data_IF_397993811009
#
_entry.id   IF_397993811009
#
_cell.length_a   1.000
_cell.length_b   1.000
_cell.length_c   1.000
_cell.angle_alpha   90.00
_cell.angle_beta   90.00
_cell.angle_gamma   90.00
#
_symmetry.space_group_name_H-M   'P 1'
#
loop_
_entity.id
_entity.type
_entity.pdbx_description
1 polymer ?
#
# COMPACT_ATOMS: atom_id res chain seq x y z
N UNK A 1 -43.47 7.37 -74.35
CA UNK A 1 -43.67 7.42 -73.50
C UNK A 1 -44.58 6.68 -72.79
N UNK A 2 -45.18 5.12 -73.49
CA UNK A 2 -45.70 3.88 -72.71
C UNK A 2 -45.09 2.99 -71.63
N UNK A 3 -43.59 3.38 -72.33
CA UNK A 3 -42.42 2.63 -71.46
C UNK A 3 -41.60 3.37 -70.14
N UNK A 4 -42.18 4.52 -70.11
CA UNK A 4 -42.23 5.53 -68.71
C UNK A 4 -43.14 5.92 -67.64
N UNK A 5 -43.95 5.80 -68.26
CA UNK A 5 -45.86 4.95 -68.01
C UNK A 5 -45.72 3.91 -67.53
N UNK A 6 -45.37 2.42 -68.01
CA UNK A 6 -45.37 1.63 -67.47
C UNK A 6 -44.15 1.32 -66.27
N UNK A 7 -43.10 2.22 -66.22
CA UNK A 7 -42.34 2.00 -64.80
C UNK A 7 -41.98 2.66 -64.03
N UNK A 8 -43.14 4.14 -64.41
CA UNK A 8 -44.28 4.22 -62.86
C UNK A 8 -45.13 3.95 -61.83
N UNK A 9 -45.96 3.22 -63.07
CA UNK A 9 -46.50 2.16 -62.19
C UNK A 9 -46.21 0.62 -62.08
N UNK A 10 -44.69 0.77 -62.12
CA UNK A 10 -43.74 -0.23 -61.79
C UNK A 10 -43.54 0.09 -60.03
N UNK A 11 -43.34 1.21 -59.96
CA UNK A 11 -42.42 2.27 -58.81
C UNK A 11 -43.83 2.53 -58.01
N UNK A 12 -44.96 1.92 -57.79
CA UNK A 12 -45.65 2.18 -57.23
C UNK A 12 -46.41 1.30 -56.50
N UNK A 13 -45.24 0.70 -56.43
CA UNK A 13 -45.43 -1.15 -55.62
C UNK A 13 -44.70 -1.52 -54.81
N UNK A 14 -43.89 -0.55 -53.99
CA UNK A 14 -43.32 -1.30 -52.89
C UNK A 14 -43.39 -0.07 -51.45
N UNK A 15 -44.33 -0.53 -50.96
CA UNK A 15 -44.55 0.37 -49.63
C UNK A 15 -43.61 -0.13 -48.77
N UNK A 16 -42.35 0.53 -48.72
CA UNK A 16 -41.56 -0.09 -47.54
C UNK A 16 -42.15 0.26 -45.86
N UNK A 17 -41.91 -0.24 -44.92
CA UNK A 17 -41.89 -0.46 -43.50
C UNK A 17 -41.67 0.66 -42.71
N UNK A 18 -42.13 1.79 -42.15
CA UNK A 18 -41.68 2.74 -41.27
C UNK A 18 -41.21 2.61 -39.57
N UNK A 19 -40.10 3.02 -38.94
CA UNK A 19 -40.10 2.44 -37.98
C UNK A 19 -40.99 2.23 -36.63
N UNK A 20 -41.99 3.38 -36.92
CA UNK A 20 -43.11 3.47 -36.19
C UNK A 20 -44.40 2.00 -36.19
N UNK A 21 -44.46 2.02 -37.46
CA UNK A 21 -44.92 0.45 -38.15
C UNK A 21 -44.15 -0.99 -37.88
N UNK A 22 -42.97 -0.47 -37.58
CA UNK A 22 -42.13 -2.37 -37.30
C UNK A 22 -42.31 -2.29 -35.76
N UNK A 23 -42.85 -1.23 -35.40
CA UNK A 23 -42.74 -1.49 -33.85
C UNK A 23 -44.53 -2.18 -33.39
N UNK A 24 -45.10 -1.74 -34.11
CA UNK A 24 -46.48 -2.16 -34.31
C UNK A 24 -46.70 -3.75 -34.63
N UNK A 25 -45.56 -3.98 -36.11
CA UNK A 25 -45.61 -5.17 -36.18
C UNK A 25 -44.94 -6.29 -35.25
N UNK A 26 -44.24 -5.96 -34.15
CA UNK A 26 -43.49 -6.66 -33.31
C UNK A 26 -44.09 -6.85 -32.40
N UNK A 27 -45.25 -5.92 -32.01
CA UNK A 27 -46.09 -6.00 -31.11
C UNK A 27 -47.21 -6.87 -30.54
N UNK A 28 -47.62 -6.81 -31.78
CA UNK A 28 -49.03 -7.15 -32.54
C UNK A 28 -48.08 -9.37 -32.48
N UNK A 29 -47.06 -9.63 -33.44
CA UNK A 29 -46.14 -10.70 -33.33
C UNK A 29 -46.30 -11.55 -31.67
N UNK A 30 -45.43 -10.46 -31.05
CA UNK A 30 -45.37 -10.68 -29.68
C UNK A 30 -46.80 -11.21 -28.81
N UNK A 31 -47.80 -10.24 -29.03
CA UNK A 31 -49.15 -11.25 -28.33
C UNK A 31 -49.73 -12.02 -29.21
N UNK A 32 -49.34 -12.35 -30.56
CA UNK A 32 -49.86 -13.68 -31.05
C UNK A 32 -49.18 -14.97 -30.80
N UNK A 33 -48.05 -15.03 -30.81
CA UNK A 33 -46.80 -15.70 -30.04
C UNK A 33 -47.32 -16.18 -28.38
N UNK A 34 -47.41 -15.07 -27.53
CA UNK A 34 -47.61 -15.34 -26.08
C UNK A 34 -49.10 -15.58 -25.48
N UNK A 35 -49.90 -15.50 -26.79
CA UNK A 35 -51.51 -15.74 -26.44
C UNK A 35 -51.36 -17.51 -26.88
N UNK A 36 -50.61 -17.74 -27.73
CA UNK A 36 -50.42 -19.40 -28.01
C UNK A 36 -49.80 -19.95 -27.30
N UNK A 37 -48.32 -19.83 -26.78
CA UNK A 37 -47.28 -20.39 -26.16
C UNK A 37 -46.58 -19.57 -24.91
N UNK A 38 -47.64 -18.60 -24.19
CA UNK A 38 -46.53 -17.62 -23.40
C UNK A 38 -46.10 -18.27 -21.88
N UNK A 39 -46.53 -19.95 -21.95
CA UNK A 39 -45.80 -20.74 -20.85
C UNK A 39 -44.36 -21.25 -20.82
N UNK A 40 -43.85 -21.35 -22.10
CA UNK A 40 -42.89 -21.40 -22.31
C UNK A 40 -41.84 -20.54 -23.35
N UNK A 41 -42.27 -19.45 -23.81
CA UNK A 41 -41.64 -18.23 -23.92
C UNK A 41 -40.95 -17.41 -23.10
N UNK A 42 -39.83 -17.35 -23.30
CA UNK A 42 -38.68 -16.93 -22.59
C UNK A 42 -37.91 -15.19 -22.41
N UNK A 43 -38.32 -15.44 -23.86
CA UNK A 43 -37.47 -14.20 -25.13
C UNK A 43 -38.17 -14.17 -26.56
N UNK A 44 -38.41 -12.76 -26.65
CA UNK A 44 -38.61 -13.02 -28.08
C UNK A 44 -37.82 -11.18 -28.30
N UNK A 45 -36.85 -11.72 -29.26
CA UNK A 45 -35.66 -11.19 -29.33
C UNK A 45 -35.89 -10.14 -31.28
N UNK A 46 -36.02 -9.01 -31.29
CA UNK A 46 -35.39 -8.33 -32.47
C UNK A 46 -33.73 -8.30 -32.65
N UNK A 47 -33.49 -8.40 -34.26
CA UNK A 47 -32.03 -8.73 -34.12
C UNK A 47 -31.95 -8.17 -35.73
N UNK A 48 -30.31 -8.46 -36.02
CA UNK A 48 -30.34 -7.92 -37.43
C UNK A 48 -30.35 -6.50 -37.98
N UNK A 49 -30.30 -5.97 -39.20
CA UNK A 49 -30.13 -4.38 -39.74
C UNK A 49 -31.65 -3.79 -39.17
N UNK A 50 -32.54 -4.17 -38.76
CA UNK A 50 -33.46 -3.85 -37.48
C UNK A 50 -33.28 -3.10 -36.11
N UNK A 51 -32.46 -4.11 -35.59
CA UNK A 51 -31.83 -4.35 -34.05
C UNK A 51 -31.04 -3.42 -34.58
N UNK A 52 -29.90 -3.26 -34.88
CA UNK A 52 -28.54 -2.22 -35.24
C UNK A 52 -28.87 -0.79 -35.61
N UNK A 53 -30.51 -0.56 -36.02
CA UNK A 53 -30.93 1.12 -36.65
C UNK A 53 -30.55 1.65 -38.24
N UNK A 54 -30.00 -0.24 -38.53
CA UNK A 54 -29.55 0.72 -40.20
C UNK A 54 -30.14 0.00 -41.06
N UNK A 55 -31.86 -0.30 -40.73
CA UNK A 55 -32.96 -0.89 -41.71
C UNK A 55 -33.02 -0.03 -42.76
N UNK A 56 -33.11 0.00 -44.38
CA UNK A 56 -34.28 0.76 -44.69
C UNK A 56 -35.69 0.62 -45.12
N UNK A 57 -36.44 1.07 -45.59
CA UNK A 57 -37.97 0.92 -45.78
C UNK A 57 -38.29 -0.77 -46.39
N UNK A 58 -37.08 -1.05 -47.26
CA UNK A 58 -37.67 -2.30 -47.81
C UNK A 58 -36.76 -3.68 -46.70
N UNK A 59 -35.78 -3.14 -45.44
CA UNK A 59 -35.13 -4.50 -44.89
C UNK A 59 -36.78 -5.06 -44.09
N UNK A 60 -36.13 -6.56 -43.93
CA UNK A 60 -36.78 -7.68 -42.87
C UNK A 60 -36.74 -7.21 -41.59
N UNK A 61 -37.74 -7.39 -40.65
CA UNK A 61 -37.80 -7.32 -39.48
C UNK A 61 -37.22 -9.02 -39.13
N UNK A 62 -36.19 -8.82 -38.89
CA UNK A 62 -35.77 -10.22 -37.75
C UNK A 62 -36.11 -10.56 -36.86
N UNK A 63 -36.43 -11.46 -36.29
CA UNK A 63 -36.63 -11.92 -35.10
C UNK A 63 -36.40 -13.61 -34.58
N UNK A 64 -35.67 -13.94 -33.11
CA UNK A 64 -35.75 -14.90 -32.86
C UNK A 64 -36.10 -15.41 -31.54
N UNK A 65 -36.75 -16.26 -31.06
CA UNK A 65 -37.66 -16.54 -29.95
C UNK A 65 -36.89 -17.95 -29.02
N UNK A 66 -37.05 -17.56 -27.56
CA UNK A 66 -36.07 -18.28 -26.69
C UNK A 66 -37.32 -18.75 -26.11
N UNK A 67 -36.94 -20.80 -26.04
CA UNK A 67 -38.39 -21.29 -25.85
C UNK A 67 -37.72 -22.16 -24.33
N UNK A 68 -38.24 -22.41 -23.18
CA UNK A 68 -38.23 -22.82 -22.11
C UNK A 68 -37.94 -24.72 -22.37
N UNK A 69 -36.83 -24.91 -23.07
CA UNK A 69 -36.97 -26.53 -22.99
C UNK A 69 -36.65 -27.29 -21.40
N UNK A 70 -36.48 -26.61 -20.16
CA UNK A 70 -35.71 -26.77 -18.66
C UNK A 70 -37.17 -27.48 -18.09
N UNK A 71 -38.71 -26.71 -18.35
CA UNK A 71 -39.73 -26.45 -17.31
C UNK A 71 -40.93 -27.78 -17.88
N UNK A 72 -40.67 -27.44 -19.52
CA UNK A 72 -41.44 -28.42 -20.14
C UNK A 72 -40.37 -28.89 -21.35
N UNK A 73 -40.58 -30.54 -21.32
CA UNK A 73 -40.24 -30.95 -22.56
C UNK A 73 -40.40 -31.03 -24.23
N UNK A 74 -39.94 -30.23 -24.53
CA UNK A 74 -39.90 -29.96 -25.75
C UNK A 74 -39.86 -31.10 -27.18
N UNK A 75 -40.07 -31.78 -27.48
CA UNK A 75 -39.72 -32.56 -28.44
C UNK A 75 -39.36 -31.92 -29.49
N UNK A 76 -38.20 -32.90 -30.59
CA UNK A 76 -38.69 -32.29 -32.07
C UNK A 76 -39.52 -31.63 -32.92
N UNK A 77 -40.61 -32.98 -32.75
CA UNK A 77 -41.91 -32.63 -33.29
C UNK A 77 -42.70 -31.53 -32.91
N UNK A 78 -42.37 -31.01 -31.63
CA UNK A 78 -42.94 -29.93 -31.07
C UNK A 78 -42.15 -28.46 -31.68
N UNK A 79 -40.58 -28.90 -31.58
CA UNK A 79 -40.23 -27.67 -32.00
C UNK A 79 -40.54 -27.05 -33.20
N UNK A 80 -40.34 -28.22 -34.18
CA UNK A 80 -40.77 -28.05 -36.23
C UNK A 80 -42.54 -27.38 -36.24
N UNK A 81 -43.59 -27.69 -35.17
CA UNK A 81 -44.37 -27.43 -35.42
C UNK A 81 -44.33 -25.78 -34.57
N UNK A 82 -43.86 -25.59 -33.47
CA UNK A 82 -43.34 -24.23 -33.26
C UNK A 82 -43.24 -23.10 -34.20
N UNK A 83 -42.06 -23.55 -34.95
CA UNK A 83 -41.56 -23.23 -35.74
C UNK A 83 -42.55 -22.64 -37.03
N UNK A 84 -42.85 -23.69 -37.45
CA UNK A 84 -43.99 -23.49 -38.58
C UNK A 84 -45.43 -22.65 -38.03
N UNK A 85 -45.60 -22.22 -36.78
CA UNK A 85 -46.79 -21.59 -36.34
C UNK A 85 -46.52 -20.54 -36.32
N UNK A 86 -44.98 -19.91 -35.44
CA UNK A 86 -44.05 -18.77 -36.21
C UNK A 86 -44.03 -18.33 -37.14
N UNK A 87 -43.54 -18.62 -38.26
CA UNK A 87 -43.77 -18.57 -39.37
C UNK A 87 -44.98 -17.90 -40.15
N UNK A 88 -46.35 -19.16 -40.22
CA UNK A 88 -47.43 -18.63 -40.31
C UNK A 88 -47.98 -17.08 -39.65
N UNK A 89 -48.01 -17.10 -38.40
CA UNK A 89 -48.02 -15.93 -37.42
C UNK A 89 -47.36 -14.67 -38.22
N UNK A 90 -45.96 -15.09 -38.46
CA UNK A 90 -45.34 -13.70 -39.19
C UNK A 90 -45.81 -13.28 -40.38
N UNK A 91 -46.45 -14.23 -41.77
CA UNK A 91 -46.52 -14.03 -42.77
C UNK A 91 -47.78 -13.36 -42.61
N UNK A 92 -48.44 -13.55 -41.66
CA UNK A 92 -50.46 -13.47 -41.33
C UNK A 92 -50.37 -11.55 -41.43
N UNK A 93 -48.88 -11.47 -40.60
CA UNK A 93 -48.91 -10.44 -39.91
C UNK A 93 -48.48 -9.20 -40.78
N UNK A 94 -47.06 -9.60 -41.33
CA UNK A 94 -46.28 -8.97 -42.54
C UNK A 94 -45.61 -9.62 -42.86
N UNK A 95 -45.22 -9.43 -44.50
CA UNK A 95 -44.06 -10.34 -45.26
C UNK A 95 -42.74 -9.59 -45.15
N UNK A 96 -42.77 -8.41 -44.00
CA UNK A 96 -41.31 -7.68 -44.15
C UNK A 96 -40.91 -8.50 -42.21
N UNK A 97 -42.02 -10.01 -41.73
CA UNK A 97 -41.27 -10.34 -40.50
C UNK A 97 -40.83 -11.33 -40.33
N UNK A 98 -39.31 -11.63 -40.37
CA UNK A 98 -38.37 -12.61 -40.93
C UNK A 98 -38.45 -13.33 -39.63
N UNK A 99 -39.13 -14.62 -38.98
CA UNK A 99 -39.00 -15.43 -37.64
C UNK A 99 -37.72 -16.95 -38.15
N UNK A 100 -36.57 -16.38 -37.32
CA UNK A 100 -35.79 -17.57 -37.24
C UNK A 100 -35.99 -18.93 -36.28
N UNK A 101 -35.84 -19.91 -36.83
CA UNK A 101 -35.96 -21.18 -35.92
C UNK A 101 -35.90 -21.09 -34.39
N UNK A 102 -37.17 -21.44 -33.70
CA UNK A 102 -36.88 -20.79 -32.03
C UNK A 102 -35.59 -21.58 -31.74
N UNK A 103 -34.70 -21.27 -30.43
CA UNK A 103 -33.87 -21.59 -29.91
C UNK A 103 -34.16 -22.25 -28.93
N UNK A 104 -34.62 -23.58 -28.45
CA UNK A 104 -34.32 -23.86 -26.85
C UNK A 104 -33.67 -22.82 -25.97
N UNK A 105 -33.65 -23.03 -24.56
CA UNK A 105 -32.99 -22.16 -23.49
C UNK A 105 -31.64 -22.60 -23.60
N UNK A 106 -31.70 -24.80 -23.74
CA UNK A 106 -30.56 -25.66 -22.84
C UNK A 106 -29.86 -25.28 -24.39
N UNK A 107 -30.00 -25.01 -25.51
CA UNK A 107 -29.23 -24.91 -26.86
C UNK A 107 -28.55 -23.32 -26.84
N UNK A 108 -29.50 -22.31 -26.38
CA UNK A 108 -29.14 -21.05 -26.40
C UNK A 108 -28.00 -20.91 -25.59
N UNK A 109 -28.10 -21.80 -24.67
CA UNK A 109 -26.87 -21.37 -23.27
C UNK A 109 -25.66 -22.29 -24.10
N UNK A 110 -25.92 -23.93 -24.48
CA UNK A 110 -24.66 -24.39 -24.75
C UNK A 110 -24.06 -23.62 -26.22
N UNK A 111 -24.83 -22.63 -26.90
CA UNK A 111 -23.82 -22.20 -27.61
C UNK A 111 -23.02 -21.11 -27.14
N UNK A 112 -23.65 -19.73 -25.97
CA UNK A 112 -23.39 -19.00 -25.16
C UNK A 112 -21.89 -19.46 -24.43
N UNK A 113 -22.54 -20.87 -23.89
CA UNK A 113 -20.93 -21.49 -23.46
C UNK A 113 -19.67 -21.76 -24.12
N UNK A 114 -20.01 -22.26 -25.67
CA UNK A 114 -19.19 -22.87 -25.99
C UNK A 114 -18.72 -21.49 -27.43
N UNK A 115 -19.16 -20.42 -27.03
CA UNK A 115 -18.71 -19.38 -27.77
C UNK A 115 -18.83 -19.34 -29.19
N UNK A 116 -20.12 -19.46 -29.59
CA UNK A 116 -20.31 -20.15 -30.36
C UNK A 116 -20.64 -18.41 -31.47
N UNK A 117 -19.79 -18.61 -32.84
CA UNK A 117 -19.69 -16.68 -33.62
C UNK A 117 -20.76 -15.99 -33.20
N UNK A 118 -21.81 -16.95 -34.31
CA UNK A 118 -23.09 -16.28 -33.99
C UNK A 118 -24.05 -16.12 -33.31
N UNK A 119 -24.08 -16.56 -31.63
CA UNK A 119 -24.34 -16.16 -30.39
C UNK A 119 -24.15 -14.92 -29.87
N UNK A 120 -22.86 -14.38 -29.89
CA UNK A 120 -22.34 -13.08 -29.91
C UNK A 120 -23.01 -12.10 -30.91
N UNK A 121 -23.05 -12.07 -31.90
CA UNK A 121 -24.06 -11.33 -33.00
C UNK A 121 -25.01 -11.08 -32.19
N UNK A 122 -25.87 -12.01 -31.92
CA UNK A 122 -27.27 -12.08 -31.42
C UNK A 122 -27.22 -11.59 -30.13
N UNK A 123 -26.87 -11.85 -29.43
CA UNK A 123 -26.61 -11.23 -27.43
C UNK A 123 -26.90 -9.43 -27.95
N UNK A 124 -24.82 -9.66 -28.63
CA UNK A 124 -24.30 -7.82 -28.77
C UNK A 124 -25.47 -7.14 -29.43
N UNK A 125 -26.39 -7.36 -30.14
CA UNK A 125 -27.54 -6.72 -31.23
C UNK A 125 -28.62 -6.45 -30.72
N UNK A 126 -29.07 -7.66 -30.10
CA UNK A 126 -30.60 -8.49 -30.18
C UNK A 126 -31.10 -7.28 -29.44
N UNK A 127 -32.29 -7.16 -29.46
CA UNK A 127 -33.28 -6.08 -28.88
C UNK A 127 -34.02 -6.64 -28.24
N UNK A 128 -34.28 -6.79 -26.75
CA UNK A 128 -35.15 -7.57 -26.28
C UNK A 128 -36.89 -6.77 -26.46
N UNK A 129 -37.80 -7.35 -27.38
CA UNK A 129 -39.07 -6.87 -27.61
C UNK A 129 -39.80 -7.65 -26.29
N UNK A 130 -39.91 -8.85 -25.91
CA UNK A 130 -40.26 -9.56 -24.69
C UNK A 130 -39.28 -10.65 -24.21
N UNK A 131 -39.00 -10.33 -23.13
CA UNK A 131 -37.88 -10.94 -21.94
C UNK A 131 -38.77 -11.35 -20.70
N UNK A 132 -38.06 -12.97 -20.10
CA UNK A 132 -38.72 -12.98 -18.80
C UNK A 132 -37.31 -13.11 -17.86
N UNK A 133 -36.74 -12.48 -18.17
CA UNK A 133 -34.93 -12.19 -17.51
C UNK A 133 -33.91 -13.50 -17.93
N UNK A 134 -34.23 -13.87 -19.17
CA UNK A 134 -33.46 -15.00 -19.55
C UNK A 134 -32.30 -14.04 -20.69
N UNK A 135 -32.60 -12.94 -21.72
CA UNK A 135 -31.82 -12.50 -22.51
C UNK A 135 -31.31 -11.23 -21.74
N UNK A 136 -31.46 -10.13 -21.19
CA UNK A 136 -31.21 -9.30 -20.42
C UNK A 136 -29.90 -9.75 -20.08
N UNK A 137 -30.15 -10.13 -19.10
CA UNK A 137 -28.46 -10.35 -17.79
C UNK A 137 -27.65 -10.62 -19.19
N UNK A 138 -27.82 -11.69 -19.91
CA UNK A 138 -26.39 -12.81 -20.93
C UNK A 138 -26.11 -11.32 -21.46
N UNK A 139 -26.72 -10.37 -21.89
CA UNK A 139 -26.34 -9.16 -23.02
C UNK A 139 -25.26 -8.48 -21.95
N UNK A 140 -26.06 -8.07 -20.58
CA UNK A 140 -25.02 -7.17 -19.20
C UNK A 140 -23.70 -8.24 -19.70
N UNK A 141 -23.93 -9.47 -19.44
CA UNK A 141 -22.98 -10.89 -18.94
C UNK A 141 -21.82 -10.34 -20.50
N UNK A 142 -22.15 -10.46 -21.45
CA UNK A 142 -21.24 -10.29 -22.44
C UNK A 142 -20.69 -8.69 -22.32
N UNK A 143 -21.05 -7.48 -21.96
CA UNK A 143 -20.87 -6.33 -21.98
C UNK A 143 -20.35 -5.74 -21.41
N UNK A 144 -19.72 -6.93 -19.59
CA UNK A 144 -19.27 -6.90 -18.65
C UNK A 144 -17.92 -7.59 -19.02
N UNK A 145 -17.83 -8.09 -20.24
CA UNK A 145 -16.11 -9.08 -20.85
C UNK A 145 -16.70 -10.69 -20.00
N UNK A 146 -17.67 -11.05 -19.39
CA UNK A 146 -17.78 -12.51 -18.78
C UNK A 146 -18.13 -13.52 -19.49
N UNK A 147 -18.63 -13.29 -20.95
CA UNK A 147 -18.86 -14.46 -21.45
C UNK A 147 -17.61 -14.15 -22.58
N UNK A 148 -16.66 -15.54 -22.55
CA UNK A 148 -15.33 -15.80 -23.58
C UNK A 148 -15.75 -16.91 -24.44
N UNK A 149 -15.07 -16.65 -25.44
CA UNK A 149 -14.03 -15.73 -25.75
C UNK A 149 -14.25 -14.41 -26.57
N UNK A 150 -15.45 -13.46 -25.77
CA UNK A 150 -15.76 -12.22 -26.95
C UNK A 150 -15.14 -11.22 -26.85
N UNK A 151 -15.04 -10.41 -27.72
CA UNK A 151 -14.13 -9.21 -27.86
C UNK A 151 -14.24 -8.01 -26.25
N UNK A 152 -15.55 -8.36 -25.99
CA UNK A 152 -15.45 -7.50 -24.73
C UNK A 152 -14.63 -7.97 -23.41
N UNK A 153 -14.48 -9.33 -23.82
CA UNK A 153 -13.83 -9.86 -22.69
C UNK A 153 -12.14 -9.67 -23.06
N UNK A 154 -12.18 -9.92 -24.50
CA UNK A 154 -10.47 -9.30 -24.56
C UNK A 154 -9.89 -8.18 -24.31
N UNK A 155 -10.95 -7.20 -24.55
CA UNK A 155 -10.61 -5.82 -23.97
C UNK A 155 -10.47 -5.49 -22.97
N UNK A 156 -11.33 -6.14 -21.91
CA UNK A 156 -11.25 -6.54 -20.25
C UNK A 156 -9.94 -6.93 -20.05
N UNK A 157 -9.40 -8.17 -20.57
CA UNK A 157 -8.37 -8.83 -20.24
C UNK A 157 -6.83 -7.84 -20.30
N UNK A 158 -6.94 -7.40 -21.72
CA UNK A 158 -6.08 -6.70 -22.15
C UNK A 158 -5.75 -5.59 -21.66
N UNK A 159 -7.09 -4.23 -20.82
CA UNK A 159 -6.60 -3.27 -20.20
C UNK A 159 -5.96 -3.25 -18.39
N UNK A 160 -6.10 -4.71 -18.15
CA UNK A 160 -5.48 -5.03 -16.90
C UNK A 160 -4.08 -5.03 -16.76
N UNK A 161 -3.55 -5.22 -18.12
CA UNK A 161 -1.77 -5.27 -18.08
C UNK A 161 -1.54 -3.70 -17.76
N UNK A 162 -1.71 -2.71 -18.74
CA UNK A 162 -1.40 -1.24 -18.21
C UNK A 162 -1.32 -0.91 -16.59
N UNK A 163 -3.11 -1.16 -16.08
CA UNK A 163 -3.09 -0.73 -15.12
C UNK A 163 -2.92 -1.62 -13.61
N UNK A 164 -2.04 -2.60 -14.30
CA UNK A 164 -0.87 -3.70 -12.85
C UNK A 164 0.96 -3.06 -13.06
N UNK A 165 1.24 -2.90 -14.39
CA UNK A 165 2.13 -2.25 -14.25
C UNK A 165 2.51 -1.18 -14.06
N UNK A 166 1.14 0.40 -14.00
CA UNK A 166 1.10 1.40 -13.27
C UNK A 166 1.01 1.03 -11.75
N UNK A 167 0.46 0.02 -11.21
CA UNK A 167 0.36 -0.49 -9.92
C UNK A 167 2.44 -0.47 -9.09
N UNK A 168 2.79 -1.11 -10.00
CA UNK A 168 4.64 -1.24 -10.04
C UNK A 168 4.83 -0.23 -9.60
N UNK A 169 4.59 0.61 -10.51
CA UNK A 169 5.74 1.81 -10.79
C UNK A 169 4.79 2.96 -9.32
N UNK A 170 4.31 2.60 -9.06
CA UNK A 170 3.50 3.92 -8.21
C UNK A 170 4.52 2.88 -6.87
N UNK A 171 4.14 1.37 -6.48
CA UNK A 171 4.71 1.15 -5.37
C UNK A 171 6.24 1.39 -4.97
N UNK A 172 7.20 1.28 -6.26
CA UNK A 172 8.57 1.54 -6.47
C UNK A 172 8.83 3.19 -5.35
N UNK A 173 7.71 4.43 -6.04
CA UNK A 173 7.73 5.66 -5.67
C UNK A 173 7.55 5.27 -3.96
N UNK A 174 6.37 4.82 -3.49
CA UNK A 174 6.06 4.66 -2.68
C UNK A 174 7.30 4.13 -1.49
N UNK A 175 7.78 2.96 -1.57
CA UNK A 175 8.76 2.30 -0.79
C UNK A 175 10.25 3.49 -0.44
N UNK A 176 10.45 4.07 -1.92
CA UNK A 176 11.36 4.90 -1.27
C UNK A 176 11.11 6.53 -0.39
N UNK A 177 9.78 6.79 -0.79
CA UNK A 177 9.54 7.62 -0.17
C UNK A 177 9.37 7.91 1.15
N UNK A 178 8.25 6.91 1.39
CA UNK A 178 7.91 6.41 3.06
C UNK A 178 8.84 5.91 3.84
N UNK A 179 9.07 4.61 2.94
CA UNK A 179 9.88 3.72 3.94
C UNK A 179 10.97 4.46 4.53
N UNK A 180 12.25 4.57 3.45
CA UNK A 180 13.26 5.10 3.50
C UNK A 180 13.51 6.62 4.22
N UNK A 181 12.74 7.79 4.02
CA UNK A 181 12.44 8.75 4.49
C UNK A 181 12.16 8.29 6.03
N UNK A 182 11.39 7.48 6.51
CA UNK A 182 11.01 7.59 7.64
C UNK A 182 12.33 6.67 8.78
N UNK A 183 12.74 6.03 8.15
CA UNK A 183 13.60 5.01 8.54
C UNK A 183 15.24 5.67 9.09
N UNK A 184 15.29 6.94 7.84
CA UNK A 184 16.57 7.59 7.82
C UNK A 184 15.91 8.49 9.41
N UNK A 185 14.70 9.51 9.23
CA UNK A 185 13.99 9.89 9.92
C UNK A 185 13.94 10.20 11.77
N UNK A 186 13.58 8.48 11.82
CA UNK A 186 13.56 8.43 13.32
C UNK A 186 14.03 7.80 13.59
N UNK A 187 15.59 7.06 13.09
CA UNK A 187 17.05 6.65 13.41
C UNK A 187 17.62 8.11 13.39
N UNK A 188 17.38 9.38 13.19
CA UNK A 188 18.22 10.11 13.93
C UNK A 188 17.50 10.76 14.91
N UNK A 189 15.78 11.15 14.71
CA UNK A 189 15.44 11.65 15.77
C UNK A 189 15.12 10.77 17.15
N UNK A 190 15.70 9.05 17.11
CA UNK A 190 15.97 8.62 18.40
C UNK A 190 17.33 8.86 19.09
N UNK A 191 18.45 9.22 17.78
CA UNK A 191 19.95 9.49 18.75
C UNK A 191 19.77 10.62 19.22
N UNK A 192 19.19 12.01 18.75
CA UNK A 192 18.70 13.27 19.51
C UNK A 192 17.96 12.75 20.78
N UNK A 193 16.68 12.28 20.43
CA UNK A 193 16.07 11.81 21.79
C UNK A 193 17.08 10.81 22.97
N UNK A 194 17.76 10.18 22.38
CA UNK A 194 18.77 9.43 23.43
C UNK A 194 19.78 10.67 23.65
N UNK A 195 20.52 11.51 23.20
CA UNK A 195 21.12 12.63 23.61
C UNK A 195 20.22 13.81 24.89
N UNK A 196 18.58 13.49 24.72
CA UNK A 196 18.04 14.53 26.08
C UNK A 196 17.26 15.55 24.77
N UNK A 197 17.88 15.31 23.66
CA UNK A 197 17.31 16.64 22.61
C UNK A 197 15.59 16.19 22.58
N UNK A 198 14.86 17.05 22.41
CA UNK A 198 13.53 17.20 22.02
C UNK A 198 14.03 16.87 19.86
N UNK A 199 12.82 15.61 19.55
CA UNK A 199 13.20 15.45 18.34
C UNK A 199 12.42 16.36 17.49
N UNK A 200 13.24 16.71 15.98
CA UNK A 200 13.12 17.70 15.41
C UNK A 200 11.61 17.33 14.50
N UNK A 201 10.83 18.29 14.22
CA UNK A 201 9.69 18.19 13.05
C UNK A 201 10.98 17.78 11.87
N UNK A 202 9.98 17.05 10.82
CA UNK A 202 10.68 16.47 9.89
C UNK A 202 12.01 17.80 8.84
N UNK A 203 11.12 19.14 8.56
CA UNK A 203 12.18 20.22 7.89
C UNK A 203 12.91 20.73 8.56
N UNK A 204 13.02 20.72 9.93
CA UNK A 204 14.06 20.78 11.03
C UNK A 204 15.58 19.52 11.28
N UNK A 205 15.19 18.51 11.17
CA UNK A 205 15.91 17.47 11.12
C UNK A 205 17.29 17.26 11.23
N UNK A 206 17.49 17.62 9.45
CA UNK A 206 18.57 18.11 9.15
C UNK A 206 19.72 19.09 9.77
N UNK A 207 19.18 20.02 9.73
CA UNK A 207 19.68 21.35 10.16
C UNK A 207 20.25 20.97 11.64
N UNK A 208 19.50 20.23 12.55
CA UNK A 208 19.69 19.68 13.93
C UNK A 208 20.67 19.14 14.13
N UNK A 209 20.56 17.55 13.30
CA UNK A 209 21.98 16.58 13.61
C UNK A 209 22.77 17.63 12.68
N UNK A 210 23.19 18.16 12.19
CA UNK A 210 24.28 19.24 11.63
C UNK A 210 24.72 19.95 13.13
N UNK A 211 23.73 20.89 13.67
CA UNK A 211 24.13 21.44 15.13
C UNK A 211 24.61 20.50 15.95
N UNK A 212 24.19 19.43 15.55
CA UNK A 212 24.91 18.45 17.46
C UNK A 212 25.20 17.66 16.78
N UNK A 213 24.90 16.57 16.10
CA UNK A 213 26.10 15.50 15.92
C UNK A 213 27.41 15.62 15.00
N UNK A 214 27.35 16.86 13.84
CA UNK A 214 28.59 17.23 13.32
C UNK A 214 28.91 17.83 13.57
N UNK A 215 28.66 19.41 14.91
CA UNK A 215 29.71 19.92 15.37
C UNK A 215 30.47 19.29 16.58
N UNK A 216 29.97 18.27 17.18
CA UNK A 216 30.28 17.36 18.15
C UNK A 216 31.03 16.18 17.78
N UNK A 217 31.17 16.33 16.12
CA UNK A 217 32.28 15.12 15.76
C UNK A 217 31.86 14.07 15.80
N UNK A 218 30.57 13.83 15.93
CA UNK A 218 30.32 12.51 16.33
C UNK A 218 30.08 11.62 15.00
N UNK A 219 29.07 12.76 13.95
CA UNK A 219 28.87 12.31 12.51
C UNK A 219 29.17 12.94 11.70
N UNK A 220 29.48 12.29 10.01
CA UNK A 220 29.98 13.19 8.95
C UNK A 220 28.75 13.66 8.08
N UNK A 221 28.92 14.86 7.69
CA UNK A 221 28.25 15.75 6.59
C UNK A 221 27.35 14.92 5.85
N UNK A 222 28.24 13.70 5.28
CA UNK A 222 27.96 12.99 3.99
C UNK A 222 26.15 12.56 4.70
N UNK A 223 25.98 11.85 6.38
CA UNK A 223 24.73 11.76 6.41
C UNK A 223 24.19 12.21 6.29
N UNK A 224 23.85 13.74 6.52
CA UNK A 224 23.03 14.80 7.33
C UNK A 224 22.70 15.01 5.50
N UNK A 225 23.39 15.25 4.81
CA UNK A 225 22.97 15.46 2.61
C UNK A 225 22.12 13.84 2.49
N UNK A 226 22.10 13.09 3.56
CA UNK A 226 21.05 11.44 2.75
C UNK A 226 19.90 12.22 3.30
N UNK A 227 19.83 12.70 4.48
CA UNK A 227 18.24 13.01 5.04
C UNK A 227 17.96 14.22 4.43
N UNK A 228 18.85 14.97 4.18
CA UNK A 228 18.17 15.64 3.53
C UNK A 228 17.88 15.96 2.05
N UNK A 229 18.42 15.11 1.52
CA UNK A 229 18.28 14.58 -0.30
C UNK A 229 16.47 13.88 0.17
N UNK A 230 16.63 12.16 0.77
CA UNK A 230 14.95 11.70 0.89
C UNK A 230 13.98 12.82 1.53
N UNK A 231 14.13 13.71 1.95
CA UNK A 231 13.26 15.05 3.24
C UNK A 231 12.80 15.54 1.78
N UNK A 232 13.70 16.15 0.72
CA UNK A 232 13.13 16.59 -0.62
C UNK A 232 12.60 15.73 -1.33
N UNK A 233 13.19 14.39 -1.82
CA UNK A 233 12.64 13.67 -2.78
C UNK A 233 11.06 13.12 -2.18
N UNK A 234 11.00 13.38 -0.75
CA UNK A 234 9.36 12.75 -0.44
C UNK A 234 8.42 14.48 -0.98
N UNK A 235 8.77 14.95 -0.70
CA UNK A 235 8.28 16.42 -0.96
C UNK A 235 7.84 16.84 -2.53
N UNK A 236 8.93 16.32 -3.32
CA UNK A 236 9.00 16.13 -4.81
C UNK A 236 7.64 15.33 -5.00
N UNK A 237 7.53 14.16 -4.93
CA UNK A 237 6.82 13.09 -4.96
C UNK A 237 5.01 13.79 -4.42
N UNK A 238 5.03 14.04 -3.36
CA UNK A 238 4.36 14.79 -2.39
C UNK A 238 2.98 15.79 -3.53
N UNK A 239 4.40 16.60 -3.66
CA UNK A 239 3.46 17.94 -4.69
C UNK A 239 3.85 17.02 -6.33
N UNK A 240 3.88 16.39 -7.06
CA UNK A 240 3.75 15.35 -8.21
C UNK A 240 4.93 15.80 -9.19
N UNK A 241 6.07 16.09 -8.64
CA UNK A 241 6.93 16.69 -9.12
C UNK A 241 8.17 15.78 -9.74
N UNK A 242 7.99 14.48 -9.25
CA UNK A 242 8.51 13.20 -9.18
C UNK A 242 7.27 12.18 -9.70
N UNK A 243 6.83 12.05 -10.79
CA UNK A 243 6.07 10.35 -11.22
C UNK A 243 6.55 9.20 -10.83
N UNK A 244 7.61 9.05 -11.17
CA UNK A 244 8.27 7.55 -11.29
C UNK A 244 9.79 7.52 -10.99
N UNK A 245 10.50 6.31 -10.17
CA UNK A 245 11.81 6.12 -10.07
C UNK A 245 11.82 4.71 -10.45
N UNK A 246 13.51 4.84 -10.91
CA UNK A 246 13.61 3.80 -11.65
C UNK A 246 13.98 2.64 -10.31
N UNK A 247 14.14 1.68 -10.67
CA UNK A 247 14.63 0.39 -10.02
C UNK A 247 15.79 0.69 -9.37
N UNK A 248 16.87 1.44 -10.35
CA UNK A 248 18.32 1.43 -9.81
C UNK A 248 18.17 2.68 -8.65
N UNK A 249 17.74 3.95 -8.74
CA UNK A 249 17.68 4.79 -7.75
C UNK A 249 16.98 4.12 -6.40
N UNK A 250 15.96 3.06 -6.33
CA UNK A 250 15.27 2.34 -5.36
C UNK A 250 16.64 1.87 -4.61
N UNK A 251 17.16 1.13 -5.39
CA UNK A 251 18.33 0.31 -5.10
C UNK A 251 19.56 1.31 -4.17
N UNK A 252 19.80 2.63 -4.88
CA UNK A 252 20.41 3.36 -4.00
C UNK A 252 19.83 3.82 -2.78
N UNK A 253 18.69 4.14 -3.15
CA UNK A 253 17.59 4.62 -1.91
C UNK A 253 18.25 3.34 -0.03
N UNK A 254 17.66 2.79 -0.66
CA UNK A 254 17.88 1.65 0.01
C UNK A 254 19.48 1.37 0.51
N UNK A 255 20.33 1.75 -0.06
CA UNK A 255 21.55 1.62 0.40
C UNK A 255 22.34 2.26 1.03
N UNK A 256 21.79 4.13 0.56
CA UNK A 256 21.99 5.32 1.45
C UNK A 256 20.94 4.89 2.96
N UNK A 257 20.16 4.50 3.14
CA UNK A 257 19.47 4.12 4.25
C UNK A 257 19.98 3.13 4.87
N UNK A 258 20.04 2.10 4.70
CA UNK A 258 21.16 0.87 5.39
C UNK A 258 22.15 1.86 6.13
N UNK A 259 23.07 2.38 5.01
CA UNK A 259 24.65 3.16 5.87
C UNK A 259 23.78 4.20 6.88
N UNK A 260 23.13 4.78 6.77
CA UNK A 260 22.59 6.07 7.52
C UNK A 260 22.00 5.16 9.05
N UNK A 261 21.25 4.35 8.95
CA UNK A 261 20.07 4.10 10.08
C UNK A 261 21.69 2.80 10.75
N UNK A 262 22.33 2.00 10.08
CA UNK A 262 23.37 1.39 10.81
C UNK A 262 24.35 2.99 11.58
N UNK A 263 24.79 3.71 10.63
CA UNK A 263 25.63 4.80 11.64
C UNK A 263 24.68 5.51 12.76
N UNK A 264 23.53 5.59 12.78
CA UNK A 264 22.78 6.13 13.79
C UNK A 264 22.70 4.86 14.38
N UNK A 265 22.44 3.69 14.91
CA UNK A 265 22.23 2.63 15.52
C UNK A 265 23.84 2.86 16.35
N UNK A 266 25.27 2.80 15.64
CA UNK A 266 26.46 2.99 16.39
C UNK A 266 26.71 4.10 17.29
N UNK A 267 26.06 4.80 16.58
CA UNK A 267 26.03 6.26 17.27
C UNK A 267 25.60 6.53 18.67
N UNK A 268 24.72 5.59 18.66
CA UNK A 268 23.70 5.15 20.49
C UNK A 268 24.96 4.47 21.53
N UNK A 269 25.51 3.30 20.69
CA UNK A 269 26.29 2.62 21.45
C UNK A 269 27.72 3.68 22.03
N UNK A 270 28.44 4.57 21.07
CA UNK A 270 29.44 5.45 21.24
C UNK A 270 28.56 6.49 21.90
N UNK A 271 27.62 7.29 22.22
CA UNK A 271 27.12 8.00 23.41
C UNK A 271 26.92 7.32 24.33
N UNK A 272 26.61 6.38 24.52
CA UNK A 272 26.45 5.32 25.77
C UNK A 272 27.34 5.42 26.12
N UNK A 273 28.96 5.15 25.78
CA UNK A 273 29.93 4.55 26.50
C UNK A 273 30.53 5.98 26.59
N UNK A 274 30.37 7.02 25.73
CA UNK A 274 31.14 8.12 26.62
C UNK A 274 30.28 8.88 27.69
N UNK A 275 29.03 8.63 28.03
CA UNK A 275 28.26 8.99 28.93
C UNK A 275 28.43 8.56 29.88
N UNK A 276 28.69 6.69 30.31
CA UNK A 276 29.24 5.50 31.11
C UNK A 276 30.89 6.54 31.93
N UNK A 277 31.67 6.40 30.56
CA UNK A 277 33.02 6.94 30.73
C UNK A 277 32.98 7.98 31.85
N UNK A 278 32.21 8.81 31.28
CA UNK A 278 32.28 10.26 31.48
C UNK A 278 31.51 10.38 33.54
N UNK A 279 30.55 9.45 33.38
CA UNK A 279 30.19 9.17 34.85
C UNK A 279 30.81 8.22 35.71
N UNK A 280 31.94 8.13 35.18
CA UNK A 280 33.05 6.93 36.17
C UNK A 280 34.24 7.88 36.48
N UNK A 281 34.76 8.48 35.51
CA UNK A 281 35.61 9.64 35.83
C UNK A 281 35.27 10.88 36.36
N UNK A 282 34.38 11.52 36.41
CA UNK A 282 33.79 12.19 37.44
C UNK A 282 33.39 11.69 38.79
N UNK A 283 32.69 10.48 38.78
CA UNK A 283 32.56 10.30 40.21
C UNK A 283 34.08 9.35 41.29
N UNK A 284 35.09 9.20 40.10
CA UNK A 284 36.51 9.07 40.65
C UNK A 284 37.37 10.33 40.88
N UNK A 285 36.99 11.32 40.08
CA UNK A 285 37.46 12.41 40.24
C UNK A 285 37.25 13.28 41.57
N UNK A 286 35.70 13.24 42.00
CA UNK A 286 35.38 14.08 42.87
C UNK A 286 35.35 13.22 44.26
N UNK A 287 35.94 11.96 44.31
CA UNK A 287 36.27 11.12 44.84
C UNK A 287 37.22 11.28 46.00
N UNK A 288 38.84 11.66 44.71
CA UNK A 288 40.24 11.94 44.84
C UNK A 288 39.89 13.05 45.58
N UNK A 289 39.07 14.12 44.95
CA UNK A 289 39.12 15.27 45.33
C UNK A 289 38.83 15.69 46.96
N UNK A 290 38.03 15.00 47.19
CA UNK A 290 36.68 14.87 48.37
C UNK A 290 38.11 14.13 49.42
N UNK A 291 38.34 13.50 49.18
CA UNK A 291 39.59 12.67 50.05
C UNK A 291 40.97 13.70 50.15
N UNK A 292 41.53 14.22 49.16
CA UNK A 292 42.51 15.40 49.62
C UNK A 292 41.79 15.94 49.96
N UNK A 293 40.70 16.86 50.41
CA UNK A 293 39.93 18.43 50.85
C UNK A 293 40.29 17.42 52.71
N UNK A 294 39.78 16.48 53.07
CA UNK A 294 39.61 15.80 54.26
C UNK A 294 41.50 15.52 54.88
N UNK A 295 42.02 15.35 54.08
CA UNK A 295 43.74 15.18 54.64
C UNK A 295 44.38 16.24 54.37
N UNK A 296 43.80 17.14 53.91
CA UNK A 296 44.77 18.92 53.62
C UNK A 296 44.28 19.49 55.04
N UNK A 297 42.37 19.19 55.08
CA UNK A 297 41.78 19.84 56.67
C UNK A 297 42.96 19.29 57.80
N UNK A 298 43.67 18.06 58.03
CA UNK A 298 44.13 17.43 58.71
C UNK A 298 45.62 17.45 58.66
N UNK A 299 46.23 18.29 58.18
CA UNK A 299 47.32 18.44 57.63
C UNK A 299 48.09 17.35 57.68
N UNK A 300 47.51 16.60 57.19
CA UNK A 300 48.09 15.13 56.41
C UNK A 300 47.94 14.42 54.92
N UNK A 301 48.84 15.83 54.35
CA UNK A 301 48.85 15.55 52.51
C UNK A 301 49.45 14.57 52.18
N UNK A 302 49.70 13.60 51.11
CA UNK A 302 50.43 12.61 50.53
C UNK A 302 51.53 13.67 50.11
N UNK A 303 52.93 13.49 50.17
CA UNK A 303 53.67 13.99 49.33
C UNK A 303 53.75 13.48 48.15
N UNK A 304 54.48 14.05 46.99
CA UNK A 304 54.55 13.97 45.28
C UNK A 304 55.15 12.37 45.21
N UNK A 305 53.69 12.09 44.65
CA UNK A 305 54.12 11.04 44.29
C UNK A 305 53.87 9.12 45.15
N UNK A 306 53.50 10.13 46.12
CA UNK A 306 52.92 8.57 47.15
C UNK A 306 51.26 8.60 46.89
N UNK A 307 50.88 7.21 47.10
CA UNK A 307 49.58 6.92 46.74
C UNK A 307 48.89 7.38 47.56
N UNK A 308 47.44 8.03 47.01
CA UNK A 308 46.63 9.26 47.88
C UNK A 308 45.85 8.08 48.79
N UNK A 309 45.56 6.54 48.24
CA UNK A 309 44.44 5.52 48.50
C UNK A 309 45.04 4.88 49.77
N UNK A 310 46.67 4.94 50.18
CA UNK A 310 47.14 4.38 51.35
C UNK A 310 46.99 5.68 52.60
N UNK A 311 47.23 6.83 51.70
CA UNK A 311 46.93 8.13 52.39
C UNK A 311 45.19 7.91 53.47
N UNK A 312 44.56 7.98 52.59
CA UNK A 312 42.97 7.69 52.82
C UNK A 312 42.80 6.88 53.82
N UNK A 313 43.32 4.97 53.45
CA UNK A 313 43.15 4.14 54.42
C UNK A 313 44.01 4.76 56.05
N UNK A 314 45.03 4.85 55.76
CA UNK A 314 46.13 5.25 57.20
C UNK A 314 45.61 6.26 57.36
N UNK A 315 44.90 7.31 57.06
CA UNK A 315 44.60 8.78 57.70
C UNK A 315 43.11 8.92 58.14
N UNK A 316 42.04 8.72 57.20
CA UNK A 316 40.88 8.76 57.52
C UNK A 316 39.72 7.20 58.08
N UNK A 317 40.34 6.42 57.53
CA UNK A 317 40.07 5.11 57.74
C UNK A 317 40.28 4.62 59.18
N UNK A 318 41.45 4.31 59.07
CA UNK A 318 42.19 3.56 60.29
C UNK A 318 42.30 4.72 61.76
N UNK A 319 41.45 6.08 61.06
CA UNK A 319 41.79 7.08 62.52
C UNK A 319 40.40 6.85 62.82
N UNK A 320 39.28 5.92 62.69
CA UNK A 320 37.92 6.05 62.76
C UNK A 320 37.09 7.15 62.31
N UNK A 321 37.70 7.89 61.41
CA UNK A 321 36.89 9.46 60.68
C UNK A 321 36.00 8.97 59.94
N UNK A 322 36.68 8.01 59.07
CA UNK A 322 35.40 7.76 57.77
C UNK A 322 35.57 6.23 57.88
N UNK A 323 34.09 5.67 57.68
CA UNK A 323 33.74 4.44 57.48
C UNK A 323 34.28 3.61 56.11
N UNK A 324 34.91 2.45 56.53
CA UNK A 324 35.49 1.99 55.96
C UNK A 324 35.17 1.25 54.30
N UNK A 325 33.77 1.12 54.20
CA UNK A 325 33.29 0.84 53.19
C UNK A 325 33.34 2.13 52.39
N UNK A 326 33.79 3.63 52.64
CA UNK A 326 34.05 4.39 51.68
C UNK A 326 35.72 4.02 50.88
N UNK A 327 36.61 3.06 51.72
CA UNK A 327 37.80 2.84 51.14
C UNK A 327 37.44 1.93 49.92
N UNK A 328 36.39 1.08 50.75
CA UNK A 328 35.94 0.24 49.55
C UNK A 328 35.61 0.49 48.37
N UNK A 329 34.58 1.54 48.09
CA UNK A 329 34.27 2.48 47.09
C UNK A 329 35.16 3.36 46.47
N UNK A 330 36.57 3.31 47.21
CA UNK A 330 37.45 4.34 46.56
C UNK A 330 38.53 3.30 45.63
N UNK A 331 38.41 1.85 46.28
CA UNK A 331 39.20 0.65 45.71
C UNK A 331 38.71 0.43 44.32
N UNK A 332 36.61 0.32 44.10
CA UNK A 332 36.32 0.27 42.93
C UNK A 332 36.33 1.27 42.06
N UNK A 333 36.21 2.14 42.35
CA UNK A 333 35.99 3.07 41.70
C UNK A 333 37.57 3.19 40.75
N UNK A 334 38.74 3.11 41.87
CA UNK A 334 39.81 2.77 40.81
C UNK A 334 40.02 1.99 39.74
N UNK A 335 39.56 1.10 40.23
CA UNK A 335 39.34 -0.36 39.22
C UNK A 335 38.37 0.14 37.92
N UNK A 336 37.06 0.66 38.34
CA UNK A 336 36.64 1.52 36.94
C UNK A 336 36.91 2.23 36.15
N UNK A 337 37.57 2.99 36.84
CA UNK A 337 38.71 4.24 36.27
C UNK A 337 39.59 3.68 35.34
N UNK A 338 40.76 2.62 36.01
CA UNK A 338 41.22 1.60 35.03
C UNK A 338 40.90 0.84 33.61
N UNK A 339 39.31 0.75 33.87
CA UNK A 339 38.62 -0.13 32.55
C UNK A 339 38.33 1.03 32.16
N UNK A 340 38.07 2.21 32.19
CA UNK A 340 37.72 3.19 31.19
C UNK A 340 39.25 3.83 30.30
N UNK A 341 40.81 4.08 31.31
CA UNK A 341 41.12 3.96 30.60
C UNK A 341 42.30 2.80 29.70
N UNK A 342 41.39 1.62 29.77
CA UNK A 342 41.68 0.25 29.01
C UNK A 342 40.52 0.38 27.89
N UNK A 343 39.12 1.15 27.85
CA UNK A 343 38.14 1.22 26.62
C UNK A 343 37.06 -0.21 27.07
N UNK A 344 37.51 -0.68 27.96
CA UNK A 344 36.83 -1.50 28.40
C UNK A 344 35.11 -1.25 29.18
N UNK A 345 34.51 0.26 29.64
CA UNK A 345 33.24 0.63 30.05
C UNK A 345 32.27 -0.34 30.12
N UNK A 346 32.42 -1.02 29.20
CA UNK A 346 31.10 -1.87 28.48
C UNK A 346 31.17 -2.84 29.40
N UNK A 347 32.17 -3.74 29.68
CA UNK A 347 32.26 -4.99 30.54
C UNK A 347 31.78 -4.37 32.09
N UNK A 348 31.38 -3.25 32.46
CA UNK A 348 30.74 -2.61 33.68
C UNK A 348 29.36 -2.45 33.57
N UNK A 349 28.69 -3.38 34.41
CA UNK A 349 26.82 -3.39 34.15
C UNK A 349 26.78 -1.56 35.03
N UNK A 350 25.47 -0.97 34.58
CA UNK A 350 25.66 -0.15 34.32
C UNK A 350 24.59 0.64 35.73
N UNK A 351 24.33 -0.03 36.42
CA UNK A 351 23.49 -0.40 37.42
C UNK A 351 25.11 -0.25 38.59
N UNK A 352 25.88 -0.56 38.48
CA UNK A 352 26.86 -0.17 39.29
C UNK A 352 27.83 1.11 39.17
N UNK A 353 27.84 1.61 37.93
CA UNK A 353 28.19 2.83 37.83
C UNK A 353 27.69 3.77 38.63
N UNK A 354 26.31 3.75 38.48
CA UNK A 354 25.06 4.24 39.36
C UNK A 354 24.94 4.19 40.71
N UNK A 355 25.24 3.22 41.40
CA UNK A 355 25.56 2.78 42.70
C UNK A 355 26.92 3.08 43.01
N UNK A 356 27.79 3.25 42.45
CA UNK A 356 28.98 4.33 42.94
C UNK A 356 29.20 5.73 43.12
N UNK A 357 28.21 6.06 42.04
CA UNK A 357 28.25 7.24 42.02
C UNK A 357 27.56 8.09 43.47
N UNK A 358 26.03 6.79 43.36
CA UNK A 358 25.79 7.76 44.43
C UNK A 358 26.36 7.47 46.24
N UNK A 359 27.40 6.55 46.36
CA UNK A 359 28.13 6.15 47.34
C UNK A 359 28.93 7.52 47.56
N UNK A 360 29.65 7.80 46.18
CA UNK A 360 30.40 9.38 46.10
C UNK A 360 29.65 10.17 46.83
N UNK A 361 28.80 10.60 46.41
CA UNK A 361 27.25 11.58 46.68
C UNK A 361 27.35 11.59 48.04
N UNK A 362 26.86 10.38 48.42
CA UNK A 362 26.93 10.17 50.09
C UNK A 362 28.49 10.42 51.29
N UNK A 363 29.24 10.02 50.18
CA UNK A 363 30.74 10.67 51.10
C UNK A 363 30.85 12.19 51.15
N UNK A 364 30.28 12.83 49.66
CA UNK A 364 30.49 14.25 49.80
C UNK A 364 29.54 14.64 50.83
N UNK A 365 28.86 14.11 51.62
CA UNK A 365 27.87 14.96 52.50
C UNK A 365 28.67 14.58 54.14
N UNK A 366 29.14 13.32 53.85
CA UNK A 366 29.47 12.74 55.46
C UNK A 366 30.83 13.57 55.72
N UNK A 367 31.91 13.94 54.44
CA UNK A 367 33.18 14.23 54.82
C UNK A 367 32.61 16.02 54.64
N UNK A 368 31.94 16.87 54.14
CA UNK A 368 31.23 18.08 54.39
C UNK A 368 30.91 18.51 56.07
N UNK A 369 30.11 17.06 56.93
CA UNK A 369 29.63 17.19 58.20
C UNK A 369 31.10 17.31 59.12
N UNK A 370 32.59 16.11 58.78
CA UNK A 370 33.52 15.88 59.28
C UNK A 370 34.17 17.46 59.47
N UNK A 371 33.81 18.07 58.20
CA UNK A 371 34.40 19.20 58.09
C UNK A 371 34.27 20.40 59.02
N UNK A 372 32.93 20.44 59.26
CA UNK A 372 32.14 21.16 59.93
C UNK A 372 32.01 21.09 61.47
N UNK A 373 32.76 19.97 61.92
CA UNK A 373 32.89 19.48 63.55
C UNK A 373 34.16 19.70 63.95
N UNK A 374 35.37 19.91 62.91
CA UNK A 374 36.24 20.58 63.13
C UNK A 374 36.83 21.66 63.13
N UNK A 375 36.37 22.81 62.33
CA UNK A 375 36.07 24.15 62.70
C UNK A 375 35.19 24.10 63.87
#
# INVERSE_FOLDING_TARGET
MKKQKEKAKKAKNKKGVTKKKRIEILKTFTKEILKKYGPVIRSIVLFGSTARGTSKLESDIDVFVIVDDTRHRISPLMKEKMEEDFEKIAKKISRHLSVQQPYLLTEFWGMVREGHPIVFNFIREGVPVFDKDIFVPIKRLLQMGEIKPSKEAVEKFIERGPKRIKRVQNALVYMVVEDCYYAMLESAQAVLMFLGKIPPRPPDAAKTLRKTLVEMKLLEEEYVKYLEDVIKLRKDVEHKRIKKVSGKEVDEWIKKTKAFVKKMQDLIIKIEILKRENMVEKSYAIMTETALTLLKAMRKVPKTGEDLKDYFEKHLVKAGLVSNKYFDVFCELEKMHQLVKKGKIMELPKQDILLYREYVRKFIHEAGRLMKKKT
#
